data_IF_574290292462
#
_entry.id   IF_574290292462
#
_cell.length_a   1.000
_cell.length_b   1.000
_cell.length_c   1.000
_cell.angle_alpha   90.00
_cell.angle_beta   90.00
_cell.angle_gamma   90.00
#
_symmetry.space_group_name_H-M   'P 1'
#
loop_
_entity.id
_entity.type
_entity.pdbx_description
1 polymer ?
#
# COMPACT_ATOMS: atom_id res chain seq x y z
N UNK A 1 -24.82 -0.13 15.16
CA UNK A 1 -23.79 -1.38 15.01
C UNK A 1 -23.73 -1.68 14.06
N UNK A 2 -24.48 -1.87 12.80
CA UNK A 2 -24.13 -2.23 11.21
C UNK A 2 -23.18 -0.76 10.82
N UNK A 3 -23.56 0.16 11.08
CA UNK A 3 -22.77 1.16 10.74
C UNK A 3 -20.86 1.45 11.29
N UNK A 4 -20.87 0.81 12.06
CA UNK A 4 -19.43 1.35 13.61
C UNK A 4 -18.98 -0.54 12.31
N UNK A 5 -19.64 -1.52 12.12
CA UNK A 5 -19.25 -2.48 11.38
C UNK A 5 -18.52 -2.22 10.36
N UNK A 6 -19.67 -1.90 9.39
CA UNK A 6 -19.40 -0.92 7.84
C UNK A 6 -18.06 0.01 8.19
N UNK A 7 -18.12 0.72 8.78
CA UNK A 7 -17.46 2.04 8.66
C UNK A 7 -15.78 1.36 9.25
N UNK A 8 -15.85 0.49 9.71
CA UNK A 8 -14.26 -0.29 10.41
C UNK A 8 -14.05 -1.21 9.31
N UNK A 9 -14.84 -1.67 8.41
CA UNK A 9 -14.45 -2.32 7.16
C UNK A 9 -13.90 -1.56 6.00
N UNK A 10 -14.72 -0.07 6.30
CA UNK A 10 -14.00 0.83 5.06
C UNK A 10 -12.88 1.47 5.49
N UNK A 11 -12.51 1.21 6.54
CA UNK A 11 -11.31 1.82 7.40
C UNK A 11 -10.31 0.88 7.20
N UNK A 12 -10.62 -0.08 7.63
CA UNK A 12 -9.57 -1.04 7.20
C UNK A 12 -9.08 -1.22 5.88
N UNK A 13 -9.76 -1.37 4.84
CA UNK A 13 -9.48 -1.39 3.79
C UNK A 13 -9.16 -0.53 2.87
N UNK A 14 -9.17 0.89 3.20
CA UNK A 14 -8.42 1.74 3.07
C UNK A 14 -7.22 1.52 3.55
N UNK A 15 -6.67 1.31 4.85
CA UNK A 15 -5.48 1.83 5.46
C UNK A 15 -4.76 0.38 4.58
N UNK A 16 -5.57 -1.11 4.67
CA UNK A 16 -4.59 -1.89 3.99
C UNK A 16 -3.96 -1.33 2.73
N UNK A 17 -4.99 -0.87 1.91
CA UNK A 17 -4.44 -0.84 0.25
C UNK A 17 -3.45 0.29 0.56
N UNK A 18 -3.55 1.47 1.00
CA UNK A 18 -2.52 2.38 1.44
C UNK A 18 -1.33 1.61 1.73
N UNK A 19 -0.96 1.13 2.74
CA UNK A 19 -0.18 -0.11 2.99
C UNK A 19 0.72 -0.71 2.31
N UNK A 20 -0.24 -1.48 1.17
CA UNK A 20 0.17 -2.24 -0.06
C UNK A 20 0.98 -1.72 -1.37
N UNK A 21 -0.22 -0.03 -1.33
CA UNK A 21 0.59 0.79 -2.72
C UNK A 21 2.15 0.91 -1.84
N UNK A 22 2.65 1.41 -0.52
CA UNK A 22 3.66 1.84 -0.04
C UNK A 22 4.43 1.11 -0.55
N UNK A 23 4.22 -0.06 0.48
CA UNK A 23 5.14 -1.16 0.23
C UNK A 23 5.76 -1.91 -1.53
N UNK A 24 4.84 -1.78 -2.22
CA UNK A 24 4.58 -2.02 -4.06
C UNK A 24 5.51 -0.99 -4.50
N UNK A 25 4.93 0.65 -3.94
CA UNK A 25 6.24 1.57 -4.67
C UNK A 25 7.64 1.32 -3.95
N UNK A 26 7.37 1.22 -3.12
CA UNK A 26 9.09 0.96 -2.23
C UNK A 26 9.85 -0.42 -3.54
N UNK A 27 9.01 -1.68 -3.42
CA UNK A 27 9.77 -2.37 -3.82
C UNK A 27 10.45 -1.97 -5.29
N UNK A 28 9.16 -1.22 -6.40
CA UNK A 28 9.17 -0.94 -7.58
C UNK A 28 10.15 0.18 -7.48
N UNK A 29 10.16 0.77 -6.64
CA UNK A 29 11.67 2.05 -6.41
C UNK A 29 12.86 1.48 -6.58
N UNK A 30 13.04 0.29 -5.71
CA UNK A 30 14.47 -0.31 -5.13
C UNK A 30 14.82 -0.91 -6.64
N UNK A 31 13.67 -2.05 -6.91
CA UNK A 31 13.85 -2.57 -8.72
C UNK A 31 14.66 -1.70 -9.46
N UNK A 32 13.96 -0.58 -9.91
CA UNK A 32 14.05 0.46 -10.98
C UNK A 32 15.48 0.95 -10.68
N UNK A 33 15.73 1.75 -9.75
CA UNK A 33 17.29 1.92 -8.96
C UNK A 33 18.19 0.94 -9.12
N UNK A 34 18.05 -0.60 -8.85
CA UNK A 34 19.01 -0.98 -8.44
C UNK A 34 19.45 -1.87 -9.76
N UNK A 35 17.68 -1.62 -10.87
CA UNK A 35 18.51 -2.44 -12.43
C UNK A 35 18.99 -1.33 -13.08
N UNK A 36 18.06 -0.11 -13.11
CA UNK A 36 19.11 1.17 -13.97
C UNK A 36 19.65 2.32 -13.36
N UNK A 37 19.88 2.53 -11.92
CA UNK A 37 20.73 3.53 -11.28
C UNK A 37 22.02 2.31 -11.10
N UNK A 38 21.71 1.67 -11.37
CA UNK A 38 23.50 0.44 -10.93
C UNK A 38 24.45 0.73 -12.15
N UNK A 39 24.03 1.76 -12.79
CA UNK A 39 25.34 2.13 -14.00
C UNK A 39 25.83 3.41 -14.03
#
# INVERSE_FOLDING_TARGET
MKDTVKTLTIVAGVAFTLIAITWVGMIATLLITWLGGNI
#
